data_IF_596851142479
#
_entry.id   IF_596851142479
#
_cell.length_a   1.000
_cell.length_b   1.000
_cell.length_c   1.000
_cell.angle_alpha   90.00
_cell.angle_beta   90.00
_cell.angle_gamma   90.00
#
_symmetry.space_group_name_H-M   'P 1'
#
loop_
_entity.id
_entity.type
_entity.pdbx_description
1 polymer ?
#
# COMPACT_ATOMS: atom_id res chain seq x y z
N UNK A 1 45.14 -59.09 51.09
CA UNK A 1 43.66 -58.92 51.14
C UNK A 1 43.67 -57.03 51.15
N UNK A 2 43.02 -56.85 50.49
CA UNK A 2 41.55 -56.69 49.83
C UNK A 2 41.43 -55.25 50.21
N UNK A 3 41.42 -54.30 48.66
CA UNK A 3 40.11 -54.24 48.10
C UNK A 3 39.27 -53.36 48.32
N UNK A 4 38.79 -51.88 48.28
CA UNK A 4 38.06 -51.53 48.01
C UNK A 4 38.21 -49.67 48.06
N UNK A 5 39.06 -49.22 46.86
CA UNK A 5 39.05 -47.77 46.36
C UNK A 5 38.07 -47.68 44.99
N UNK A 6 37.15 -46.76 44.73
CA UNK A 6 36.57 -46.76 43.21
C UNK A 6 34.91 -47.21 43.66
N UNK A 7 34.09 -47.03 43.74
CA UNK A 7 32.10 -46.75 43.31
C UNK A 7 32.27 -45.38 43.11
N UNK A 8 31.79 -45.53 41.71
CA UNK A 8 31.23 -44.13 41.43
C UNK A 8 31.85 -42.81 40.67
N UNK A 9 32.78 -43.33 39.54
CA UNK A 9 32.65 -42.75 38.70
C UNK A 9 32.94 -43.04 37.26
N UNK A 10 31.13 -43.43 37.04
CA UNK A 10 30.55 -43.77 35.45
C UNK A 10 29.40 -43.42 35.06
N UNK A 11 28.83 -42.37 35.45
CA UNK A 11 27.32 -41.77 34.50
C UNK A 11 27.06 -40.36 34.97
N UNK A 12 28.97 -39.16 34.12
CA UNK A 12 28.41 -37.93 33.70
C UNK A 12 28.38 -38.05 32.33
N UNK A 13 26.80 -38.03 31.46
CA UNK A 13 26.98 -37.13 30.48
C UNK A 13 27.39 -38.05 29.12
N UNK A 14 26.53 -38.89 28.70
CA UNK A 14 26.13 -39.08 26.86
C UNK A 14 26.30 -37.66 26.79
N UNK A 15 27.46 -37.52 26.55
CA UNK A 15 27.72 -35.85 25.55
C UNK A 15 26.78 -36.72 24.20
N UNK A 16 26.03 -35.95 23.90
CA UNK A 16 25.50 -36.21 22.30
C UNK A 16 26.24 -35.48 21.04
N UNK A 17 27.49 -35.33 21.00
CA UNK A 17 27.98 -35.33 19.74
C UNK A 17 28.00 -36.48 18.50
N UNK A 18 26.80 -35.72 18.22
CA UNK A 18 26.45 -36.28 16.58
C UNK A 18 27.93 -36.39 15.43
N UNK A 19 27.93 -37.57 15.13
CA UNK A 19 28.90 -38.07 14.28
C UNK A 19 29.21 -37.11 13.09
N UNK A 20 29.85 -36.59 12.68
CA UNK A 20 30.86 -35.90 11.38
C UNK A 20 29.35 -36.18 10.04
N UNK A 21 28.93 -37.61 10.18
CA UNK A 21 27.98 -38.00 8.92
C UNK A 21 26.64 -37.65 9.48
N UNK A 22 26.46 -37.59 10.80
CA UNK A 22 24.59 -37.94 11.18
C UNK A 22 24.74 -36.20 11.10
N UNK A 23 25.27 -35.24 11.23
CA UNK A 23 25.53 -34.27 11.17
C UNK A 23 25.08 -33.60 9.56
N UNK A 24 25.80 -34.15 8.66
CA UNK A 24 25.57 -34.00 7.45
C UNK A 24 24.24 -34.09 6.81
N UNK A 25 23.92 -35.47 7.23
CA UNK A 25 22.36 -36.22 7.19
C UNK A 25 21.35 -34.83 7.51
N UNK A 26 21.60 -34.62 8.73
CA UNK A 26 20.31 -33.72 9.39
C UNK A 26 20.16 -32.75 8.84
N UNK A 27 21.48 -32.19 8.39
CA UNK A 27 21.70 -30.98 7.87
C UNK A 27 20.55 -30.98 6.43
N UNK A 28 20.91 -31.99 5.52
CA UNK A 28 20.45 -31.95 4.32
C UNK A 28 18.71 -32.06 4.54
N UNK A 29 18.02 -33.03 5.55
CA UNK A 29 16.89 -33.59 5.88
C UNK A 29 16.08 -31.97 6.14
N UNK A 30 16.89 -31.43 7.34
CA UNK A 30 16.53 -30.09 7.39
C UNK A 30 16.12 -29.10 5.99
N UNK A 31 17.26 -29.00 5.20
CA UNK A 31 17.05 -28.39 4.02
C UNK A 31 16.09 -28.70 2.77
N UNK A 32 15.88 -30.14 3.38
CA UNK A 32 14.65 -30.61 2.22
C UNK A 32 12.90 -29.97 3.08
N UNK A 33 13.18 -29.93 4.35
CA UNK A 33 11.94 -29.72 4.71
C UNK A 33 11.16 -28.01 4.58
N UNK A 34 12.40 -27.35 4.78
CA UNK A 34 12.65 -26.14 4.99
C UNK A 34 11.59 -25.81 3.20
N UNK A 35 12.49 -25.96 2.55
CA UNK A 35 12.31 -26.06 0.65
C UNK A 35 10.80 -26.56 0.72
N UNK A 36 10.62 -27.73 1.22
CA UNK A 36 9.17 -28.23 1.28
C UNK A 36 7.51 -27.10 1.63
N UNK A 37 8.55 -26.83 2.80
CA UNK A 37 7.59 -25.32 3.82
C UNK A 37 7.37 -24.10 2.77
N UNK A 38 8.42 -23.94 2.40
CA UNK A 38 8.72 -22.49 1.06
C UNK A 38 7.67 -23.10 0.13
N UNK A 39 8.04 -23.96 -0.40
CA UNK A 39 7.06 -24.36 -1.62
C UNK A 39 5.60 -24.47 -1.65
N UNK A 40 5.26 -24.85 -0.29
CA UNK A 40 4.03 -24.83 0.31
C UNK A 40 3.40 -24.17 0.24
N UNK A 41 4.46 -22.39 1.16
CA UNK A 41 3.74 -21.27 1.23
C UNK A 41 3.92 -20.70 0.39
N UNK A 42 4.12 -20.73 -0.85
CA UNK A 42 4.13 -20.11 -2.15
C UNK A 42 3.45 -20.48 -3.44
N UNK A 43 3.17 -21.77 -2.73
CA UNK A 43 1.58 -22.40 -3.67
C UNK A 43 0.11 -21.93 -2.75
N UNK A 44 0.72 -21.60 -1.82
CA UNK A 44 -0.72 -21.05 -1.08
C UNK A 44 -0.69 -19.93 -1.44
N UNK A 45 0.31 -18.83 -1.22
CA UNK A 45 0.54 -17.57 -1.57
C UNK A 45 -0.41 -17.53 -3.07
N UNK A 46 0.10 -18.01 -4.23
CA UNK A 46 -0.34 -18.08 -5.45
C UNK A 46 -1.52 -18.42 -5.51
N UNK A 47 -2.25 -19.36 -4.96
CA UNK A 47 -3.83 -19.67 -4.72
C UNK A 47 -4.97 -18.58 -4.41
N UNK A 48 -4.18 -17.96 -2.54
CA UNK A 48 -4.92 -16.87 -2.45
C UNK A 48 -5.13 -15.80 -3.39
N UNK A 49 -3.75 -15.37 -3.66
CA UNK A 49 -3.82 -14.25 -4.85
C UNK A 49 -4.84 -14.02 -5.95
N UNK A 50 -5.00 -15.49 -6.45
CA UNK A 50 -5.67 -15.67 -7.63
C UNK A 50 -7.46 -15.55 -7.32
N UNK A 51 -7.66 -16.36 -5.94
CA UNK A 51 -8.75 -16.17 -5.37
C UNK A 51 -9.19 -14.88 -5.26
N UNK A 52 -8.13 -14.16 -4.46
CA UNK A 52 -8.52 -12.60 -4.43
C UNK A 52 -8.88 -11.81 -5.28
N UNK A 53 -7.85 -11.85 -6.68
CA UNK A 53 -8.01 -11.40 -7.61
C UNK A 53 -9.62 -11.79 -8.11
N UNK A 54 -9.52 -12.88 -8.18
CA UNK A 54 -11.36 -13.54 -8.50
C UNK A 54 -12.36 -12.60 -8.15
N UNK A 55 -12.78 -12.86 -6.78
CA UNK A 55 -13.51 -12.32 -5.76
C UNK A 55 -13.77 -10.92 -5.92
N UNK A 56 -11.93 -9.97 -6.75
CA UNK A 56 -12.07 -8.49 -6.83
C UNK A 56 -13.16 -8.54 -8.11
N UNK A 57 -12.71 -8.81 -9.16
CA UNK A 57 -13.37 -8.84 -10.36
C UNK A 57 -14.94 -9.01 -10.39
N UNK A 58 -15.55 -10.39 -9.52
CA UNK A 58 -16.76 -10.35 -9.40
C UNK A 58 -17.38 -9.31 -8.25
N UNK A 59 -16.51 -8.76 -7.75
CA UNK A 59 -16.95 -7.28 -7.04
C UNK A 59 -17.42 -6.55 -7.95
N UNK A 60 -16.52 -6.21 -9.19
CA UNK A 60 -16.57 -5.25 -9.94
C UNK A 60 -17.54 -5.43 -11.40
N UNK A 61 -18.21 -6.62 -11.24
CA UNK A 61 -19.02 -6.88 -12.61
C UNK A 61 -20.47 -6.47 -11.62
N UNK A 62 -21.11 -5.48 -12.54
CA UNK A 62 -22.13 -4.24 -12.43
C UNK A 62 -21.93 -3.08 -11.98
N UNK A 63 -20.85 -2.83 -11.35
CA UNK A 63 -19.95 -1.34 -10.81
C UNK A 63 -19.39 -0.93 -11.97
N UNK A 64 -19.14 -1.64 -13.15
CA UNK A 64 -18.13 -0.76 -14.31
C UNK A 64 -18.88 0.47 -14.92
N UNK A 65 -19.83 1.13 -14.24
CA UNK A 65 -20.22 2.40 -14.85
C UNK A 65 -19.79 3.62 -13.31
N UNK A 66 -19.24 2.74 -12.05
CA UNK A 66 -18.83 3.76 -11.13
C UNK A 66 -17.44 4.28 -11.31
N UNK A 67 -17.14 5.59 -10.82
CA UNK A 67 -16.09 6.39 -11.07
C UNK A 67 -14.90 5.46 -10.00
N UNK A 68 -15.39 4.77 -9.18
CA UNK A 68 -14.45 3.96 -8.61
C UNK A 68 -13.55 3.02 -9.01
N UNK A 69 -14.33 2.18 -9.93
CA UNK A 69 -14.06 1.05 -10.73
C UNK A 69 -12.99 1.88 -11.34
N UNK A 70 -13.01 2.63 -11.88
CA UNK A 70 -12.71 3.72 -13.05
C UNK A 70 -11.60 3.77 -12.54
N UNK A 71 -11.46 4.20 -11.74
CA UNK A 71 -9.86 5.36 -10.70
C UNK A 71 -9.03 3.81 -10.90
N UNK A 72 -9.66 3.20 -10.37
CA UNK A 72 -8.92 1.78 -10.30
C UNK A 72 -8.28 0.40 -11.24
N UNK A 73 -8.95 0.86 -12.39
CA UNK A 73 -8.57 0.59 -13.55
C UNK A 73 -7.41 1.14 -14.07
N UNK A 74 -7.71 2.42 -14.09
CA UNK A 74 -6.45 3.62 -14.37
C UNK A 74 -5.47 3.12 -13.86
N UNK A 75 -5.69 2.88 -12.69
CA UNK A 75 -3.90 2.71 -11.58
C UNK A 75 -3.76 0.98 -11.52
N UNK A 76 -4.13 0.45 -12.88
CA UNK A 76 -3.35 -1.03 -13.04
C UNK A 76 -2.78 -0.79 -14.57
N UNK A 77 -3.28 0.01 -15.48
CA UNK A 77 -2.91 0.42 -16.53
C UNK A 77 -1.59 1.29 -16.68
N UNK A 78 -1.78 2.53 -15.64
CA UNK A 78 -1.03 3.51 -15.11
C UNK A 78 -0.52 3.73 -13.44
N UNK A 79 0.46 2.87 -13.36
CA UNK A 79 0.48 3.24 -11.46
C UNK A 79 1.34 4.32 -11.02
N UNK A 80 1.85 5.20 -12.11
CA UNK A 80 2.60 6.40 -11.72
C UNK A 80 1.81 7.76 -12.14
N UNK A 81 0.67 7.39 -12.76
CA UNK A 81 -0.50 8.86 -13.10
C UNK A 81 -1.38 8.34 -11.99
N UNK A 82 -1.59 7.92 -10.47
CA UNK A 82 -2.93 8.16 -9.84
C UNK A 82 -2.40 9.48 -9.19
N UNK A 83 -3.75 9.91 -9.07
CA UNK A 83 -3.65 11.51 -8.10
C UNK A 83 -2.45 11.44 -6.65
N UNK A 84 -2.72 10.34 -6.14
CA UNK A 84 -1.61 9.94 -5.16
C UNK A 84 -0.20 10.04 -5.65
N UNK A 85 -0.07 9.31 -6.58
CA UNK A 85 1.41 9.71 -7.13
C UNK A 85 1.55 10.87 -7.45
N UNK A 86 0.75 11.63 -8.33
CA UNK A 86 0.73 12.93 -8.76
C UNK A 86 1.39 13.66 -7.83
N UNK A 87 0.37 13.73 -6.66
CA UNK A 87 0.60 14.44 -4.97
C UNK A 87 1.98 14.35 -4.78
N UNK A 88 2.25 12.89 -4.62
CA UNK A 88 3.87 13.00 -3.90
C UNK A 88 4.74 13.62 -5.13
N UNK A 89 4.79 13.71 -5.57
CA UNK A 89 5.75 13.91 -7.17
C UNK A 89 5.52 15.83 -7.18
N UNK A 90 4.46 15.96 -7.00
CA UNK A 90 4.13 17.92 -6.76
C UNK A 90 4.59 18.20 -5.89
N UNK A 91 4.93 17.42 -4.38
CA UNK A 91 5.31 17.87 -3.41
C UNK A 91 7.15 17.50 -3.11
N UNK A 92 7.30 16.75 -3.62
CA UNK A 92 8.84 16.53 -3.74
C UNK A 92 9.56 17.68 -4.47
N UNK A 93 8.43 17.68 -6.12
CA UNK A 93 9.28 18.92 -6.64
C UNK A 93 8.80 20.28 -5.89
N UNK A 94 7.97 20.50 -4.99
CA UNK A 94 7.88 21.93 -4.79
C UNK A 94 8.92 21.94 -3.25
N UNK A 95 9.19 20.83 -2.65
CA UNK A 95 10.22 21.01 -1.39
C UNK A 95 11.48 21.00 -2.45
N UNK A 96 11.79 20.74 -3.67
CA UNK A 96 13.17 20.59 -4.25
C UNK A 96 13.52 21.87 -4.71
N UNK A 97 12.72 22.96 -5.23
CA UNK A 97 12.48 24.14 -5.89
C UNK A 97 12.46 25.41 -4.92
N UNK A 98 11.76 25.57 -3.96
CA UNK A 98 11.62 26.18 -2.89
C UNK A 98 11.26 25.84 -1.50
N UNK A 99 12.34 25.96 -0.75
CA UNK A 99 12.21 25.01 0.62
C UNK A 99 11.36 26.22 1.75
N UNK A 100 10.41 27.11 1.42
CA UNK A 100 9.59 27.60 2.12
C UNK A 100 8.08 27.42 1.35
N UNK A 101 7.36 26.93 2.31
CA UNK A 101 6.02 26.71 1.71
C UNK A 101 5.24 28.15 1.40
N UNK A 102 5.79 28.69 2.26
CA UNK A 102 4.82 30.49 2.35
C UNK A 102 5.08 30.77 1.21
N UNK A 103 6.51 30.78 0.60
CA UNK A 103 7.06 31.49 -0.94
C UNK A 103 6.21 30.96 -1.65
N UNK A 104 5.42 29.63 -1.87
CA UNK A 104 5.17 29.04 -2.83
C UNK A 104 3.44 29.17 -2.90
N UNK A 105 2.66 29.48 -1.98
CA UNK A 105 1.29 29.89 -1.93
C UNK A 105 1.47 31.25 -2.48
N UNK A 106 2.53 32.37 -2.31
CA UNK A 106 2.92 33.67 -2.50
C UNK A 106 2.80 33.48 -3.81
N UNK A 107 3.52 32.57 -4.62
CA UNK A 107 3.84 32.22 -6.24
C UNK A 107 2.58 31.94 -6.90
N UNK A 108 2.05 30.76 -5.88
CA UNK A 108 0.63 30.21 -7.00
C UNK A 108 -0.74 31.70 -6.98
N UNK A 109 -0.75 32.22 -5.47
CA UNK A 109 -1.56 33.57 -5.47
C UNK A 109 -1.18 34.56 -6.21
N UNK A 110 0.11 35.01 -6.70
CA UNK A 110 0.51 35.85 -7.73
C UNK A 110 0.32 34.96 -9.16
N UNK A 111 0.04 34.25 -9.26
CA UNK A 111 0.36 33.76 -10.76
C UNK A 111 -1.32 33.50 -11.33
N UNK A 112 -1.86 32.79 -10.02
CA UNK A 112 -3.05 31.99 -10.54
C UNK A 112 -4.46 32.74 -10.24
N UNK A 113 -4.21 33.33 -8.84
CA UNK A 113 -5.14 34.81 -8.19
C UNK A 113 -5.21 36.15 -8.76
N UNK A 114 -4.22 35.94 -9.38
CA UNK A 114 -3.57 37.74 -9.84
C UNK A 114 -3.24 38.59 -8.34
N UNK A 115 -2.10 39.45 -8.80
CA UNK A 115 -1.81 40.62 -7.91
C UNK A 115 -2.73 41.88 -7.83
N UNK A 116 -3.82 41.77 -8.27
CA UNK A 116 -4.62 42.29 -8.53
C UNK A 116 -5.86 43.46 -7.54
N UNK A 117 -5.82 44.36 -7.43
CA UNK A 117 -7.38 44.96 -7.02
C UNK A 117 -8.28 44.52 -7.36
N UNK A 118 -9.09 43.79 -6.49
CA UNK A 118 -10.74 43.36 -6.74
C UNK A 118 -11.24 44.13 -7.83
N UNK A 119 -11.21 43.83 -8.85
CA UNK A 119 -12.30 44.47 -9.76
C UNK A 119 -13.50 45.13 -9.28
N UNK A 120 -13.78 46.54 -9.34
CA UNK A 120 -15.11 46.52 -9.00
C UNK A 120 -16.36 45.96 -9.47
N UNK A 121 -16.68 45.01 -9.39
CA UNK A 121 -18.43 44.54 -10.31
C UNK A 121 -19.27 45.88 -10.14
N UNK A 122 -19.41 45.66 -11.40
CA UNK A 122 -20.96 46.44 -11.09
C UNK A 122 -22.22 45.97 -10.50
N UNK A 123 -22.91 45.96 -9.40
CA UNK A 123 -23.65 45.18 -8.76
C UNK A 123 -24.73 44.48 -10.10
N UNK A 124 -24.44 42.94 -9.76
CA UNK A 124 -25.48 42.79 -10.94
C UNK A 124 -27.24 43.03 -10.91
N UNK A 125 -27.53 43.70 -12.20
CA UNK A 125 -28.62 44.51 -12.29
C UNK A 125 -29.90 42.80 -12.09
N UNK A 126 -30.31 42.91 -10.09
CA UNK A 126 -31.19 41.73 -10.15
C UNK A 126 -32.64 42.56 -10.23
N UNK A 127 -33.13 42.13 -11.40
CA UNK A 127 -34.54 42.32 -11.96
C UNK A 127 -35.11 41.40 -10.55
N UNK A 128 -35.81 41.83 -9.59
CA UNK A 128 -36.63 41.33 -7.79
C UNK A 128 -37.71 40.21 -8.52
N UNK A 129 -38.28 40.25 -10.03
CA UNK A 129 -39.19 39.27 -10.23
C UNK A 129 -39.19 39.07 -11.82
N UNK A 130 -38.13 37.84 -11.74
CA UNK A 130 -38.22 36.75 -13.33
C UNK A 130 -39.00 36.18 -13.53
N UNK A 131 -39.91 36.07 -14.66
CA UNK A 131 -41.02 35.14 -14.36
C UNK A 131 -40.07 33.65 -14.02
N UNK A 132 -39.35 33.19 -14.06
CA UNK A 132 -38.90 32.23 -13.64
C UNK A 132 -38.89 31.76 -11.86
N UNK A 133 -38.67 33.16 -11.23
CA UNK A 133 -38.28 33.23 -9.78
C UNK A 133 -40.00 32.83 -9.50
N UNK A 134 -41.23 32.87 -10.22
CA UNK A 134 -42.45 32.07 -9.20
C UNK A 134 -42.45 30.59 -8.65
N UNK A 135 -43.03 30.65 -7.78
CA UNK A 135 -43.46 29.00 -7.28
C UNK A 135 -43.82 28.12 -8.31
N UNK A 136 -43.19 27.15 -8.43
CA UNK A 136 -43.42 26.30 -9.06
C UNK A 136 -45.00 25.44 -9.01
N UNK A 137 -45.71 26.29 -9.88
CA UNK A 137 -47.07 25.63 -9.64
C UNK A 137 -47.42 24.36 -10.60
N UNK A 138 -48.08 23.46 -9.71
CA UNK A 138 -48.46 21.85 -10.42
C UNK A 138 -49.53 22.37 -11.59
N UNK A 139 -49.61 21.55 -12.92
CA UNK A 139 -50.39 21.51 -13.79
C UNK A 139 -50.66 20.11 -13.82
#
# INVERSE_FOLDING_TARGET
MTLLRVVAESNVVSACGRSRNQKAAWAGNLKQRMAAITSQTENYAMQLTRNNWKNFCDRMQGSLGTDRTWALLRTLIDPNQTKATISKTLLKILRQTLGDEAAIIEVLRIAYLGAGATPSYKDYPRAETTELDRDITEQ
#
